data_IF_128264721755
#
_entry.id   IF_128264721755
#
_cell.length_a   1.000
_cell.length_b   1.000
_cell.length_c   1.000
_cell.angle_alpha   90.00
_cell.angle_beta   90.00
_cell.angle_gamma   90.00
#
_symmetry.space_group_name_H-M   'P 1'
#
loop_
_entity.id
_entity.type
_entity.pdbx_description
1 polymer ?
#
# COMPACT_ATOMS: atom_id res chain seq x y z
N UNK A 1 -24.10 -19.77 -11.83
CA UNK A 1 -24.28 -18.80 -10.41
C UNK A 1 -23.46 -18.55 -9.50
N UNK A 2 -21.83 -19.29 -9.67
CA UNK A 2 -21.05 -19.51 -9.21
C UNK A 2 -20.69 -18.50 -8.25
N UNK A 3 -21.06 -17.71 -6.71
CA UNK A 3 -20.79 -16.77 -6.35
C UNK A 3 -19.44 -16.84 -6.25
N UNK A 4 -18.65 -16.13 -6.11
CA UNK A 4 -17.22 -15.43 -5.56
C UNK A 4 -17.01 -14.00 -5.86
N UNK A 5 -17.55 -13.38 -5.21
CA UNK A 5 -17.80 -12.17 -4.95
C UNK A 5 -16.34 -12.41 -3.75
N UNK A 6 -15.01 -12.74 -3.92
CA UNK A 6 -14.00 -12.64 -3.10
C UNK A 6 -13.15 -11.43 -3.22
N UNK A 7 -13.82 -10.41 -2.70
CA UNK A 7 -13.29 -9.42 -1.89
C UNK A 7 -11.72 -9.32 -1.76
N UNK A 8 -10.50 -8.99 -2.43
CA UNK A 8 -9.62 -8.93 -2.18
C UNK A 8 -8.72 -8.37 -1.06
N UNK A 9 -9.77 -9.02 0.56
CA UNK A 9 -8.79 -8.86 1.26
C UNK A 9 -7.56 -9.97 1.48
N UNK A 10 -6.67 -8.83 0.72
CA UNK A 10 -5.37 -9.27 1.09
C UNK A 10 -5.12 -8.75 1.88
N UNK A 11 -4.59 -9.57 3.16
CA UNK A 11 -4.54 -9.76 4.27
C UNK A 11 -2.98 -8.91 4.23
N UNK A 12 -2.89 -7.81 4.83
CA UNK A 12 -2.05 -6.80 4.96
C UNK A 12 -0.88 -6.91 5.94
N UNK A 13 -0.82 -8.58 6.27
CA UNK A 13 0.66 -8.81 7.08
C UNK A 13 2.08 -8.49 5.67
N UNK A 14 1.77 -7.20 6.34
CA UNK A 14 3.06 -6.34 5.26
C UNK A 14 3.68 -6.08 6.50
N UNK A 15 5.09 -6.79 6.40
CA UNK A 15 5.92 -5.67 7.31
C UNK A 15 6.87 -4.85 6.42
N UNK A 16 6.29 -4.93 5.17
CA UNK A 16 6.37 -3.60 4.18
C UNK A 16 5.60 -3.64 2.86
N UNK A 17 4.45 -2.65 3.17
CA UNK A 17 3.62 -2.15 2.58
C UNK A 17 3.69 -2.37 0.99
N UNK A 18 4.13 -3.18 0.18
CA UNK A 18 4.42 -3.11 -1.10
C UNK A 18 3.52 -3.94 -2.09
N UNK A 19 3.10 -3.30 -3.04
CA UNK A 19 2.37 -3.29 -3.43
C UNK A 19 2.04 -3.38 -5.51
N UNK A 20 1.59 -4.87 -6.20
CA UNK A 20 2.53 -4.62 -7.42
C UNK A 20 1.79 -3.53 -8.54
N UNK A 21 1.12 -2.95 -8.26
CA UNK A 21 0.32 -1.80 -9.08
C UNK A 21 0.43 -0.35 -8.49
N UNK A 22 0.97 0.45 -9.12
CA UNK A 22 1.20 2.24 -8.29
C UNK A 22 -0.48 2.53 -8.19
N UNK A 23 -1.30 2.10 -8.71
CA UNK A 23 -2.60 2.31 -8.31
C UNK A 23 -3.69 2.52 -6.58
N UNK A 24 -2.49 0.55 -6.26
CA UNK A 24 -2.69 -0.02 -5.14
C UNK A 24 -1.89 0.62 -4.16
N UNK A 25 -0.71 1.23 -4.35
CA UNK A 25 0.28 1.87 -3.62
C UNK A 25 -0.50 2.97 -3.13
N UNK A 26 -1.01 3.92 -4.28
CA UNK A 26 -1.86 5.22 -4.13
C UNK A 26 -3.07 5.39 -3.24
N UNK A 27 -3.17 4.13 -3.42
CA UNK A 27 -5.00 3.63 -2.30
C UNK A 27 -4.22 3.86 -1.08
N UNK A 28 -3.13 3.08 -0.38
CA UNK A 28 -2.95 3.02 0.65
C UNK A 28 -2.02 4.24 1.21
N UNK A 29 -1.58 4.88 0.48
CA UNK A 29 -0.75 6.13 0.41
C UNK A 29 -2.23 7.42 0.90
N UNK A 30 -2.95 7.18 -0.08
CA UNK A 30 -4.35 8.11 0.80
C UNK A 30 -4.99 7.44 1.98
N UNK A 31 -5.01 6.38 2.47
CA UNK A 31 -4.82 5.93 4.09
C UNK A 31 -4.32 6.39 4.96
N UNK A 32 -2.86 6.11 4.46
CA UNK A 32 -1.98 6.55 5.35
C UNK A 32 -1.97 8.39 5.48
N UNK A 33 -2.46 9.23 4.84
CA UNK A 33 -2.27 10.50 4.37
C UNK A 33 -1.07 10.80 3.86
N UNK A 34 -0.45 10.08 3.49
CA UNK A 34 0.71 10.47 2.61
C UNK A 34 0.04 10.32 1.06
N UNK A 35 1.12 11.49 -0.12
CA UNK A 35 0.66 11.28 -1.46
C UNK A 35 1.87 10.72 -1.95
N UNK A 36 1.84 10.01 -3.38
CA UNK A 36 2.47 9.51 -3.88
C UNK A 36 2.76 8.12 -3.33
N UNK A 37 3.64 7.32 -4.33
CA UNK A 37 4.32 5.87 -4.52
C UNK A 37 5.56 5.59 -5.48
N UNK A 38 6.23 5.38 -4.91
CA UNK A 38 7.72 4.79 -5.12
C UNK A 38 7.71 3.61 -5.37
N UNK A 39 7.90 3.24 -6.89
CA UNK A 39 8.71 2.23 -7.39
C UNK A 39 9.57 1.65 -7.14
N UNK A 40 9.84 0.36 -6.49
CA UNK A 40 11.19 -0.09 -6.06
C UNK A 40 10.66 -1.54 -6.95
N UNK A 41 11.66 -1.11 -8.47
CA UNK A 41 11.50 -2.64 -9.24
C UNK A 41 10.56 -3.10 -9.51
N UNK A 42 9.62 -3.85 -9.35
CA UNK A 42 8.80 -3.98 -9.64
C UNK A 42 7.65 -3.97 -9.27
N UNK A 43 7.86 -3.37 -7.53
CA UNK A 43 6.92 -3.21 -6.55
C UNK A 43 6.88 -1.77 -6.35
N UNK A 44 5.78 -1.76 -6.08
CA UNK A 44 5.19 0.32 -5.43
C UNK A 44 4.89 -0.41 -4.16
N UNK A 45 5.72 1.09 -3.73
CA UNK A 45 5.51 1.51 -1.91
C UNK A 45 4.45 2.51 -1.82
N UNK A 46 3.55 2.59 -1.10
CA UNK A 46 3.01 3.55 -0.83
C UNK A 46 3.62 5.03 -0.49
N UNK A 47 3.06 6.26 -0.96
CA UNK A 47 4.09 7.30 -0.20
C UNK A 47 5.16 7.31 -1.41
N UNK A 48 5.49 8.75 -1.38
CA UNK A 48 6.95 9.22 -2.06
C UNK A 48 8.35 8.81 -1.70
N UNK A 49 8.41 8.46 -0.67
CA UNK A 49 9.38 7.92 0.20
C UNK A 49 9.43 6.90 0.99
N UNK A 50 10.23 6.23 1.28
CA UNK A 50 9.91 4.91 2.53
C UNK A 50 10.24 5.90 4.06
N UNK A 51 11.08 7.07 4.46
CA UNK A 51 10.92 7.47 5.58
C UNK A 51 9.44 8.32 5.53
N UNK A 52 8.74 8.61 4.39
CA UNK A 52 7.08 9.11 4.52
C UNK A 52 6.48 8.29 5.20
N UNK A 53 7.08 6.86 4.59
CA UNK A 53 5.78 6.00 4.76
C UNK A 53 6.32 5.36 5.87
N UNK A 54 7.52 5.32 6.24
CA UNK A 54 7.91 5.02 7.89
C UNK A 54 6.89 6.00 8.51
N UNK A 55 7.09 6.78 8.84
CA UNK A 55 6.48 8.26 9.68
C UNK A 55 5.05 7.74 9.73
N UNK A 56 4.49 7.61 8.35
CA UNK A 56 2.85 7.35 8.35
C UNK A 56 2.38 5.80 9.02
N UNK A 57 2.93 4.93 9.01
CA UNK A 57 2.92 4.01 9.33
C UNK A 57 3.18 3.44 10.87
N UNK A 58 4.44 4.03 11.25
CA UNK A 58 4.75 4.61 12.71
C UNK A 58 3.72 5.02 13.59
N UNK A 59 2.67 6.15 12.89
CA UNK A 59 1.79 7.16 13.69
C UNK A 59 0.23 6.37 13.60
N UNK A 60 0.50 5.25 12.84
CA UNK A 60 -0.61 4.01 12.88
C UNK A 60 -0.86 3.35 13.92
N UNK A 61 0.55 3.34 14.78
CA UNK A 61 0.28 2.14 15.67
C UNK A 61 -0.75 2.66 16.90
#
# INVERSE_FOLDING_TARGET
MLSQLLMPTLVHSQANDMFPTKSAAEKRAKELKCTGSLAMGSEWMPCASFETYQKAVSKEK
#
